data_IF_244354524383
#
_entry.id   IF_244354524383
#
_cell.length_a   1.000
_cell.length_b   1.000
_cell.length_c   1.000
_cell.angle_alpha   90.00
_cell.angle_beta   90.00
_cell.angle_gamma   90.00
#
_symmetry.space_group_name_H-M   'P 1'
#
loop_
_entity.id
_entity.type
_entity.pdbx_description
1 polymer ?
#
# COMPACT_ATOMS: atom_id res chain seq x y z
N UNK A 1 -5.28 -22.02 3.24
CA UNK A 1 -4.75 -20.37 2.63
C UNK A 1 -3.73 -19.51 3.92
N UNK A 2 -2.71 -19.17 3.63
CA UNK A 2 -1.81 -18.60 4.87
C UNK A 2 -3.01 -16.98 4.57
N UNK A 3 -3.23 -16.86 5.84
CA UNK A 3 -3.59 -15.26 5.80
C UNK A 3 -2.46 -14.30 5.05
N UNK A 4 -1.73 -13.94 5.33
CA UNK A 4 -0.36 -13.52 4.96
C UNK A 4 -0.45 -13.48 2.84
N UNK A 5 -0.67 -14.47 2.21
CA UNK A 5 -1.33 -14.76 0.74
C UNK A 5 -2.38 -14.60 0.74
N UNK A 6 -3.46 -14.53 1.35
CA UNK A 6 -4.93 -14.13 0.87
C UNK A 6 -4.82 -12.08 1.07
N UNK A 7 -4.49 -11.77 1.99
CA UNK A 7 -3.72 -10.63 2.15
C UNK A 7 -3.45 -9.63 1.04
N UNK A 8 -2.07 -10.62 0.63
CA UNK A 8 -1.40 -9.80 -0.41
C UNK A 8 -1.79 -9.65 -1.93
N UNK A 9 -2.61 -10.78 -2.08
CA UNK A 9 -3.39 -11.40 -2.94
C UNK A 9 -4.73 -9.73 -3.44
N UNK A 10 -5.10 -10.09 -2.33
CA UNK A 10 -6.46 -9.15 -1.59
C UNK A 10 -6.08 -7.20 -2.44
N UNK A 11 -4.87 -7.29 -1.50
CA UNK A 11 -4.33 -5.76 -1.95
C UNK A 11 -4.02 -5.65 -3.33
N UNK A 12 -3.09 -6.56 -3.80
CA UNK A 12 -3.03 -6.53 -5.46
C UNK A 12 -4.21 -6.09 -6.31
N UNK A 13 -5.39 -7.12 -6.01
CA UNK A 13 -6.37 -7.18 -6.58
C UNK A 13 -6.91 -5.34 -6.33
N UNK A 14 -7.06 -5.27 -5.54
CA UNK A 14 -7.54 -3.43 -4.28
C UNK A 14 -6.57 -2.82 -5.72
N UNK A 15 -5.37 -2.78 -5.65
CA UNK A 15 -4.83 -2.16 -6.58
C UNK A 15 -5.22 -1.85 -7.98
N UNK A 16 -5.05 -2.66 -8.55
CA UNK A 16 -5.55 -2.95 -9.87
C UNK A 16 -6.78 -2.44 -10.39
N UNK A 17 -7.75 -2.34 -9.20
CA UNK A 17 -9.28 -2.30 -9.79
C UNK A 17 -9.67 -1.04 -9.55
N UNK A 18 -9.02 -0.29 -8.33
CA UNK A 18 -8.96 1.22 -7.95
C UNK A 18 -8.06 1.88 -9.20
N UNK A 19 -6.77 1.82 -9.47
CA UNK A 19 -5.87 2.58 -9.63
C UNK A 19 -5.02 3.42 -9.59
N UNK A 20 -5.63 3.89 -8.23
CA UNK A 20 -5.82 5.02 -7.06
C UNK A 20 -3.84 5.33 -7.44
N UNK A 21 -3.40 4.36 -7.01
CA UNK A 21 -1.57 4.24 -6.61
C UNK A 21 -1.08 2.68 -7.14
N UNK A 22 -0.18 2.55 -8.18
CA UNK A 22 0.45 1.99 -8.33
C UNK A 22 1.66 1.14 -7.46
N UNK A 23 2.16 -0.02 -7.80
CA UNK A 23 3.24 -0.86 -6.93
C UNK A 23 4.73 -1.44 -7.77
N UNK A 24 5.51 -1.05 -7.35
CA UNK A 24 6.76 -1.83 -7.77
C UNK A 24 6.13 -3.43 -7.40
N UNK A 25 6.94 -3.91 -9.17
CA UNK A 25 6.58 -5.26 -9.08
C UNK A 25 7.30 -6.07 -8.77
N UNK A 26 8.69 -5.44 -8.94
CA UNK A 26 10.23 -5.91 -8.97
C UNK A 26 10.44 -6.40 -7.17
N UNK A 27 10.13 -4.94 -6.41
CA UNK A 27 9.99 -5.07 -5.01
C UNK A 27 9.22 -6.03 -4.70
N UNK A 28 7.85 -6.05 -4.56
CA UNK A 28 6.77 -6.55 -4.28
C UNK A 28 6.08 -6.27 -3.25
N UNK A 29 5.44 -7.06 -2.69
CA UNK A 29 4.63 -6.65 -1.15
C UNK A 29 5.14 -7.50 -0.04
N UNK A 30 5.49 -7.39 1.44
CA UNK A 30 5.94 -7.98 2.59
C UNK A 30 4.70 -7.48 3.40
N UNK A 31 4.13 -8.67 3.89
CA UNK A 31 3.54 -9.34 4.73
C UNK A 31 3.93 -9.26 6.00
N UNK A 32 4.12 -8.42 7.42
CA UNK A 32 4.21 -8.55 8.94
C UNK A 32 3.39 -9.78 9.29
N UNK A 33 3.59 -9.69 10.31
CA UNK A 33 2.50 -10.94 11.82
C UNK A 33 1.87 -9.41 12.01
N UNK A 34 1.02 -10.25 12.11
CA UNK A 34 -0.04 -9.20 12.81
C UNK A 34 0.03 -8.81 14.19
N UNK A 35 -0.25 -7.25 14.32
CA UNK A 35 -0.02 -6.67 15.96
C UNK A 35 -0.87 -6.00 16.12
N UNK A 36 -0.79 -5.70 17.69
CA UNK A 36 -2.38 -4.67 17.91
C UNK A 36 -1.89 -3.25 17.84
N UNK A 37 -2.49 -2.06 16.87
CA UNK A 37 -2.28 -1.22 16.74
C UNK A 37 -3.48 -0.24 17.18
N UNK A 38 -3.05 1.32 17.38
CA UNK A 38 -3.92 2.03 17.28
C UNK A 38 -3.83 2.40 15.56
N UNK A 39 -5.47 2.41 15.18
CA UNK A 39 -5.83 2.96 14.06
C UNK A 39 -5.83 4.66 14.16
N UNK A 40 -5.46 5.20 12.67
CA UNK A 40 -5.09 6.74 12.26
C UNK A 40 -6.15 7.79 12.90
N UNK A 41 -7.10 6.93 13.56
CA UNK A 41 -8.44 7.79 14.04
C UNK A 41 -7.57 7.99 15.65
N UNK A 42 -6.28 7.70 16.03
CA UNK A 42 -6.25 8.08 17.21
C UNK A 42 -6.62 7.56 18.56
N UNK A 43 -7.65 6.91 18.43
CA UNK A 43 -8.66 6.18 19.73
C UNK A 43 -8.85 4.78 19.45
N UNK A 44 -9.18 4.50 18.46
CA UNK A 44 -9.43 3.27 17.85
C UNK A 44 -8.40 1.72 17.90
N UNK A 45 -7.94 0.83 18.79
CA UNK A 45 -6.86 0.08 18.92
C UNK A 45 -7.36 -1.49 18.54
N UNK A 46 -6.77 -2.25 17.97
CA UNK A 46 -6.78 -2.74 16.77
C UNK A 46 -6.01 -3.92 16.52
N UNK A 47 -5.94 -5.44 16.46
CA UNK A 47 -4.99 -6.43 15.75
C UNK A 47 -4.94 -5.94 14.44
N UNK A 48 -3.63 -6.05 13.65
CA UNK A 48 -4.14 -5.77 12.34
C UNK A 48 -2.77 -6.52 11.73
N UNK A 49 -3.28 -6.89 10.71
CA UNK A 49 -1.76 -6.95 9.37
C UNK A 49 -1.58 -5.82 8.30
N UNK A 50 0.17 -5.98 8.65
CA UNK A 50 0.57 -4.76 7.70
C UNK A 50 1.37 -5.04 6.44
N UNK A 51 1.19 -4.53 5.44
CA UNK A 51 1.73 -4.87 4.63
C UNK A 51 2.62 -3.77 4.04
N UNK A 52 4.13 -3.76 3.76
CA UNK A 52 4.29 -2.82 3.42
C UNK A 52 4.92 -2.71 1.67
N UNK A 53 4.52 -1.68 1.01
CA UNK A 53 5.38 -2.51 -0.59
C UNK A 53 5.98 -0.31 -0.85
N UNK A 54 6.39 -0.60 -1.84
CA UNK A 54 7.04 0.52 -2.87
C UNK A 54 5.91 0.74 -3.97
N UNK A 55 5.86 2.13 -4.31
CA UNK A 55 5.62 2.68 -5.77
C UNK A 55 6.27 2.51 -6.48
N UNK A 56 5.94 2.75 -8.00
CA UNK A 56 6.73 2.51 -8.62
C UNK A 56 7.80 4.32 -9.05
N UNK A 57 8.95 4.28 -9.59
CA UNK A 57 9.57 5.23 -9.99
C UNK A 57 9.23 6.07 -11.02
N UNK A 58 9.06 7.18 -11.18
CA UNK A 58 8.91 8.36 -12.32
C UNK A 58 9.43 8.69 -12.41
N UNK A 59 9.91 8.10 -13.84
CA UNK A 59 11.09 8.95 -14.78
C UNK A 59 10.59 9.61 -16.03
N UNK A 60 10.70 11.06 -15.89
CA UNK A 60 10.46 11.67 -17.39
C UNK A 60 11.69 11.65 -18.17
N UNK A 61 11.23 11.49 -19.09
CA UNK A 61 11.86 11.65 -20.09
C UNK A 61 12.13 13.00 -21.05
N UNK A 62 12.84 14.26 -21.61
CA UNK A 62 12.46 14.53 -22.88
C UNK A 62 12.72 14.16 -24.51
N UNK A 63 12.43 14.72 -25.48
CA UNK A 63 12.52 14.73 -26.43
C UNK A 63 13.73 13.43 -27.19
N UNK A 64 15.14 13.84 -26.45
CA UNK A 64 16.33 13.43 -26.89
C UNK A 64 16.72 12.00 -25.82
N UNK A 65 15.49 11.42 -25.19
CA UNK A 65 15.41 10.39 -24.28
C UNK A 65 16.70 10.68 -23.11
N UNK A 66 16.92 12.33 -22.94
CA UNK A 66 17.05 12.51 -21.63
C UNK A 66 16.80 12.70 -20.37
N UNK A 67 17.17 12.00 -18.89
CA UNK A 67 16.16 12.44 -17.68
C UNK A 67 16.11 13.80 -17.54
N UNK A 68 14.78 14.05 -17.30
CA UNK A 68 14.44 15.64 -16.52
C UNK A 68 14.14 15.67 -15.46
N UNK A 69 13.19 14.69 -14.99
CA UNK A 69 12.89 14.68 -13.96
C UNK A 69 12.97 12.47 -13.30
N UNK A 70 13.20 12.96 -12.24
CA UNK A 70 12.84 11.57 -10.93
C UNK A 70 12.78 11.59 -10.10
N UNK A 71 11.20 10.80 -10.02
CA UNK A 71 10.13 10.64 -8.65
C UNK A 71 10.34 9.16 -7.91
N UNK A 72 11.29 9.18 -6.86
CA UNK A 72 11.60 8.05 -6.43
C UNK A 72 10.25 7.54 -5.79
N UNK A 73 10.13 5.97 -5.74
CA UNK A 73 9.16 5.57 -5.41
C UNK A 73 9.13 5.53 -3.87
N UNK A 74 7.65 5.86 -3.08
CA UNK A 74 7.52 6.27 -1.78
C UNK A 74 7.41 4.65 -1.22
N UNK A 75 7.85 4.34 -0.41
CA UNK A 75 7.18 2.94 0.82
C UNK A 75 5.76 3.46 1.43
N UNK A 76 4.63 2.54 1.40
CA UNK A 76 3.64 2.30 1.34
C UNK A 76 2.75 1.45 2.53
N UNK A 77 2.47 1.53 3.34
CA UNK A 77 1.40 0.77 4.45
C UNK A 77 -0.01 0.45 4.37
N UNK A 78 -0.24 -1.06 3.62
CA UNK A 78 -1.74 -1.36 3.92
C UNK A 78 -2.07 -1.73 4.58
N UNK A 79 -3.15 -1.45 5.95
CA UNK A 79 -3.43 -1.54 6.79
C UNK A 79 -4.77 -2.70 6.62
N UNK A 80 -4.71 -3.75 7.71
CA UNK A 80 -5.96 -5.23 7.06
C UNK A 80 -6.37 -5.17 8.51
N UNK A 81 -7.99 -5.07 8.63
CA UNK A 81 -8.35 -6.34 10.15
C UNK A 81 -7.58 -7.47 10.04
N UNK A 82 -7.18 -7.47 11.38
CA UNK A 82 -6.80 -9.11 11.58
C UNK A 82 -7.97 -10.14 11.76
N UNK A 83 -9.03 -9.96 12.14
CA UNK A 83 -10.22 -10.62 12.69
C UNK A 83 -11.13 -11.03 10.57
N UNK A 84 -11.21 -9.63 10.06
CA UNK A 84 -12.24 -9.80 8.87
C UNK A 84 -11.29 -10.48 7.55
N UNK A 85 -10.14 -9.53 7.77
CA UNK A 85 -8.53 -9.46 6.55
C UNK A 85 -9.05 -8.40 5.37
N UNK A 86 -10.01 -7.49 6.10
CA UNK A 86 -10.61 -6.31 4.98
C UNK A 86 -9.64 -5.19 5.21
N UNK A 87 -9.46 -4.48 3.99
CA UNK A 87 -8.53 -3.59 4.31
C UNK A 87 -9.02 -2.20 4.99
N UNK A 88 -8.26 -1.96 5.77
CA UNK A 88 -8.63 -0.42 6.66
C UNK A 88 -8.08 0.48 5.79
N UNK A 89 -7.04 0.75 5.51
CA UNK A 89 -7.03 2.19 4.63
C UNK A 89 -4.91 2.08 4.36
N UNK A 90 -4.83 2.60 3.31
CA UNK A 90 -3.34 2.37 2.97
C UNK A 90 -2.95 4.06 3.29
N UNK A 91 -1.68 3.72 4.07
CA UNK A 91 -1.02 5.12 4.89
C UNK A 91 0.48 5.27 3.98
N UNK A 92 0.54 6.34 3.29
CA UNK A 92 2.14 6.74 2.75
C UNK A 92 2.40 8.22 3.30
N UNK A 93 3.84 8.69 2.96
CA UNK A 93 4.04 9.85 3.77
C UNK A 93 3.43 10.84 3.72
N UNK A 94 2.50 11.35 2.58
CA UNK A 94 1.56 12.47 2.52
C UNK A 94 0.33 12.01 2.80
N UNK A 95 -0.11 11.32 3.83
CA UNK A 95 -1.36 11.12 3.97
C UNK A 95 -1.86 9.35 3.70
N UNK A 96 -3.34 9.47 4.47
CA UNK A 96 -3.72 8.05 4.14
C UNK A 96 -4.85 7.95 2.74
N UNK A 97 -5.02 6.86 2.00
CA UNK A 97 -6.02 6.62 1.03
C UNK A 97 -6.64 5.47 1.82
N UNK A 98 -8.25 5.72 1.87
CA UNK A 98 -9.31 5.12 2.22
C UNK A 98 -9.53 3.64 1.03
N UNK A 99 -10.43 3.17 1.80
CA UNK A 99 -10.61 1.56 0.65
C UNK A 99 -11.32 2.11 -0.14
N UNK A 100 -12.18 2.87 -0.54
CA UNK A 100 -12.74 3.66 -2.08
C UNK A 100 -11.80 4.71 -2.65
N UNK A 101 -10.50 4.95 -2.11
CA UNK A 101 -8.94 5.24 -3.16
C UNK A 101 -9.32 6.54 -2.30
N UNK A 102 -10.61 6.95 -1.84
CA UNK A 102 -10.22 8.65 -1.38
C UNK A 102 -9.01 9.04 -0.57
N UNK A 103 -8.93 10.46 -0.56
CA UNK A 103 -7.38 10.96 -0.07
C UNK A 103 -8.07 11.84 1.62
#
# INVERSE_FOLDING_TARGET
>A
MNPKEQLTEKLKNWLEETNVISYDKDIGFRCRDKELRELRDGKTEKEVYIISFNTEDNITYDKNGEIISLFEGMLCFAYFDAETLELLYISKKAGYIEVDGSY
#
